data_IF_895568892385
#
_entry.id   IF_895568892385
#
_cell.length_a   1.000
_cell.length_b   1.000
_cell.length_c   1.000
_cell.angle_alpha   90.00
_cell.angle_beta   90.00
_cell.angle_gamma   90.00
#
_symmetry.space_group_name_H-M   'P 1'
#
loop_
_entity.id
_entity.type
_entity.pdbx_description
1 polymer ?
#
# COMPACT_ATOMS: atom_id res chain seq x y z
N UNK A 1 -9.05 29.22 14.25
CA UNK A 1 -8.80 28.13 13.25
C UNK A 1 -9.89 27.61 13.04
N UNK A 2 -10.13 27.10 11.60
CA UNK A 2 -11.58 26.15 11.59
C UNK A 2 -11.15 24.80 11.83
N UNK A 3 -11.96 24.21 13.06
CA UNK A 3 -11.84 22.50 12.53
C UNK A 3 -12.17 21.93 11.41
N UNK A 4 -11.23 21.48 10.68
CA UNK A 4 -12.08 20.41 9.32
C UNK A 4 -13.02 19.32 10.36
N UNK A 5 -14.01 19.80 9.93
CA UNK A 5 -15.05 19.03 10.50
C UNK A 5 -15.03 17.70 9.15
N UNK A 6 -15.37 15.98 9.71
CA UNK A 6 -15.75 15.29 8.97
C UNK A 6 -15.94 15.41 7.75
N UNK A 7 -14.48 14.77 6.92
CA UNK A 7 -14.77 14.22 5.22
C UNK A 7 -16.34 13.99 4.61
N UNK A 8 -16.65 15.31 3.89
CA UNK A 8 -17.79 14.74 3.38
C UNK A 8 -17.37 13.68 2.54
N UNK A 9 -17.92 12.62 2.51
CA UNK A 9 -17.64 11.29 1.61
C UNK A 9 -17.84 12.00 0.36
N UNK A 10 -16.58 11.62 -0.34
CA UNK A 10 -16.60 12.41 -2.36
C UNK A 10 -17.25 11.39 -2.96
N UNK A 11 -18.61 12.18 -3.44
CA UNK A 11 -19.26 11.45 -4.38
C UNK A 11 -18.91 11.74 -5.91
N UNK A 12 -18.89 10.75 -6.22
CA UNK A 12 -18.70 10.04 -7.86
C UNK A 12 -19.66 10.73 -8.65
N UNK A 13 -20.85 11.54 -8.11
CA UNK A 13 -22.12 11.58 -8.99
C UNK A 13 -21.47 13.59 -9.44
N UNK A 14 -20.89 13.63 -8.89
CA UNK A 14 -20.23 15.47 -9.54
C UNK A 14 -19.28 15.54 -9.87
N UNK A 15 -18.92 14.44 -10.81
CA UNK A 15 -17.16 14.93 -10.87
C UNK A 15 -16.92 15.69 -12.19
N UNK A 16 -15.84 16.62 -12.10
CA UNK A 16 -15.48 17.56 -12.42
C UNK A 16 -14.30 17.46 -13.53
N UNK A 17 -13.62 16.31 -13.33
CA UNK A 17 -12.07 16.03 -13.77
C UNK A 17 -11.77 14.36 -13.41
N UNK A 18 -10.55 13.77 -14.60
CA UNK A 18 -10.34 12.96 -14.66
C UNK A 18 -9.39 12.90 -14.61
N UNK A 19 -7.98 12.40 -14.49
CA UNK A 19 -6.80 12.67 -14.53
C UNK A 19 -6.05 10.77 -14.62
N UNK A 20 -5.12 10.37 -15.55
CA UNK A 20 -4.45 9.46 -15.46
C UNK A 20 -3.39 9.35 -14.75
N UNK A 21 -2.77 8.72 -13.69
CA UNK A 21 -1.33 9.04 -12.64
C UNK A 21 -0.46 8.09 -12.89
N UNK A 22 -1.03 7.37 -13.86
CA UNK A 22 0.14 5.89 -14.24
C UNK A 22 -0.22 5.57 -15.80
N UNK A 23 0.42 5.85 -17.10
CA UNK A 23 0.48 5.12 -17.84
C UNK A 23 1.06 3.52 -17.96
N UNK A 24 -0.01 2.75 -18.27
CA UNK A 24 -0.04 1.23 -18.52
C UNK A 24 -0.75 0.43 -16.82
N UNK A 25 -1.11 1.40 -16.06
CA UNK A 25 -1.83 0.92 -14.55
C UNK A 25 -3.43 1.74 -14.61
N UNK A 26 -4.44 1.24 -14.26
CA UNK A 26 -6.01 1.94 -14.33
C UNK A 26 -5.83 2.72 -12.90
N UNK A 27 -4.61 3.61 -12.53
CA UNK A 27 -4.84 4.90 -11.37
C UNK A 27 -5.41 5.92 -12.17
N UNK A 28 -6.10 6.31 -11.53
CA UNK A 28 -6.55 7.78 -11.58
C UNK A 28 -6.99 8.82 -10.49
N UNK A 29 -6.63 9.91 -10.84
CA UNK A 29 -7.20 11.19 -10.25
C UNK A 29 -8.54 11.48 -10.35
N UNK A 30 -9.52 11.36 -9.77
CA UNK A 30 -10.74 11.88 -9.42
C UNK A 30 -11.28 13.54 -8.98
N UNK A 31 -11.68 14.20 -9.74
CA UNK A 31 -12.05 16.07 -8.81
C UNK A 31 -13.06 16.20 -8.97
N UNK A 32 -14.23 16.06 -8.22
CA UNK A 32 -15.42 16.84 -7.84
C UNK A 32 -15.63 17.88 -7.84
N UNK A 33 -16.48 18.40 -8.11
CA UNK A 33 -17.27 19.72 -8.56
C UNK A 33 -16.95 21.01 -7.51
N UNK A 34 -16.68 20.17 -6.04
CA UNK A 34 -16.20 20.91 -5.15
C UNK A 34 -15.15 21.47 -4.83
N UNK A 35 -14.01 20.67 -5.45
CA UNK A 35 -12.94 21.12 -5.79
C UNK A 35 -12.43 19.45 -5.33
N UNK A 36 -13.08 18.63 -4.15
CA UNK A 36 -12.28 17.54 -3.36
C UNK A 36 -11.96 16.31 -4.61
N UNK A 37 -10.34 15.77 -4.01
CA UNK A 37 -10.01 14.76 -4.92
C UNK A 37 -9.99 13.36 -3.95
N UNK A 38 -9.76 12.38 -4.99
CA UNK A 38 -9.87 10.69 -4.60
C UNK A 38 -9.10 10.10 -5.65
N UNK A 39 -8.09 9.17 -5.01
CA UNK A 39 -7.30 8.50 -6.22
C UNK A 39 -8.10 7.14 -6.35
N UNK A 40 -8.83 6.73 -7.74
CA UNK A 40 -9.42 5.59 -8.08
C UNK A 40 -8.18 4.90 -8.69
N UNK A 41 -8.55 3.77 -8.11
CA UNK A 41 -7.71 2.72 -8.63
C UNK A 41 -8.49 0.93 -9.01
N UNK A 42 -8.00 0.22 -9.71
CA UNK A 42 -8.89 -0.73 -10.39
C UNK A 42 -7.70 -2.05 -10.08
N UNK A 43 -8.08 -3.11 -9.46
CA UNK A 43 -6.92 -4.04 -9.35
C UNK A 43 -7.67 -4.92 -10.14
N UNK A 44 -6.90 -6.34 -10.49
CA UNK A 44 -7.27 -7.20 -11.69
C UNK A 44 -7.80 -8.37 -10.16
N UNK A 45 -8.91 -8.85 -11.06
CA UNK A 45 -9.64 -10.03 -10.28
C UNK A 45 -9.44 -11.32 -11.07
N UNK A 46 -8.79 -12.22 -10.82
CA UNK A 46 -9.06 -13.78 -11.38
C UNK A 46 -10.31 -14.65 -11.04
N UNK A 47 -11.36 -14.20 -10.41
CA UNK A 47 -12.22 -15.01 -9.78
C UNK A 47 -13.13 -14.11 -9.03
N UNK A 48 -14.00 -14.76 -9.20
CA UNK A 48 -15.74 -13.80 -8.53
C UNK A 48 -15.26 -13.58 -7.31
N UNK A 49 -14.45 -14.79 -6.29
CA UNK A 49 -14.51 -14.39 -4.83
C UNK A 49 -13.39 -13.26 -4.77
N UNK A 50 -12.61 -12.40 -5.37
CA UNK A 50 -11.75 -11.74 -5.24
C UNK A 50 -12.47 -10.35 -4.65
N UNK A 51 -12.96 -9.79 -5.17
CA UNK A 51 -13.51 -8.58 -4.03
C UNK A 51 -13.82 -8.78 -2.93
N UNK A 52 -14.15 -9.88 -2.28
CA UNK A 52 -14.03 -10.05 -0.69
C UNK A 52 -12.75 -10.20 -0.26
N UNK A 53 -12.07 -10.56 -0.99
CA UNK A 53 -10.28 -10.70 -0.79
C UNK A 53 -9.27 -9.22 -0.85
N UNK A 54 -10.01 -8.40 -1.54
CA UNK A 54 -9.41 -7.07 -1.85
C UNK A 54 -9.85 -6.54 -0.73
N UNK A 55 -11.20 -6.34 -0.27
CA UNK A 55 -11.79 -5.40 0.52
C UNK A 55 -11.33 -6.51 2.43
N UNK A 56 -10.88 -7.32 2.26
CA UNK A 56 -10.46 -7.90 3.35
C UNK A 56 -8.91 -7.58 3.56
N UNK A 57 -8.12 -7.70 2.43
CA UNK A 57 -6.61 -6.83 2.16
C UNK A 57 -6.69 -5.43 2.62
N UNK A 58 -7.46 -4.10 1.96
CA UNK A 58 -7.64 -2.90 2.25
C UNK A 58 -8.27 -2.87 4.00
N UNK A 59 -8.92 -4.06 4.59
CA UNK A 59 -9.03 -3.24 6.31
C UNK A 59 -8.34 -3.82 6.68
N UNK A 60 -7.08 -4.77 6.38
CA UNK A 60 -6.26 -5.13 7.01
C UNK A 60 -5.20 -3.91 7.20
N UNK A 61 -5.01 -3.59 5.31
CA UNK A 61 -3.98 -2.17 5.25
C UNK A 61 -4.24 -0.87 6.45
N UNK A 62 -5.50 -0.85 6.07
CA UNK A 62 -5.93 0.12 7.36
C UNK A 62 -5.47 0.03 8.97
N UNK A 63 -5.58 -0.81 9.26
CA UNK A 63 -4.78 -0.96 10.37
C UNK A 63 -3.26 -0.60 10.94
N UNK A 64 -2.64 -0.57 9.78
CA UNK A 64 -1.20 -0.25 9.90
C UNK A 64 -0.75 1.21 9.00
N UNK A 65 -1.89 1.57 8.10
CA UNK A 65 -1.76 2.82 7.42
C UNK A 65 -2.78 3.64 7.82
N UNK A 66 -3.59 4.71 8.30
CA UNK A 66 -4.75 5.35 8.36
C UNK A 66 -5.02 5.92 6.97
N UNK A 67 -4.22 6.27 6.32
CA UNK A 67 -3.78 7.19 5.06
C UNK A 67 -4.63 6.42 3.83
N UNK A 68 -4.21 4.90 4.07
CA UNK A 68 -4.44 3.75 3.06
C UNK A 68 -5.98 3.65 3.01
N UNK A 69 -6.86 4.03 3.43
CA UNK A 69 -8.03 4.09 3.31
C UNK A 69 -9.32 3.56 2.02
N UNK A 70 -8.30 2.52 1.51
CA UNK A 70 -9.35 2.63 0.34
C UNK A 70 -10.57 1.41 0.86
N UNK A 71 -11.70 2.12 -0.34
CA UNK A 71 -12.93 1.63 -0.05
C UNK A 71 -13.20 0.72 -1.58
N UNK A 72 -13.73 0.12 -1.55
CA UNK A 72 -14.86 -0.58 -2.83
C UNK A 72 -15.39 0.31 -3.39
N UNK A 73 -15.44 0.53 -4.85
CA UNK A 73 -16.82 1.08 -5.50
C UNK A 73 -17.85 0.53 -5.30
N UNK A 74 -18.88 1.30 -4.93
CA UNK A 74 -20.34 0.28 -5.12
C UNK A 74 -20.78 0.63 -6.79
N UNK A 75 -21.62 -0.77 -6.82
CA UNK A 75 -22.34 -0.26 -8.42
C UNK A 75 -22.94 0.85 -9.11
N UNK A 76 -23.60 1.78 -7.98
CA UNK A 76 -23.82 3.04 -8.57
C UNK A 76 -22.56 3.96 -8.47
N UNK A 77 -21.59 3.69 -8.27
CA UNK A 77 -20.21 4.30 -8.17
C UNK A 77 -19.31 4.37 -9.07
N UNK A 78 -19.61 2.75 -9.85
CA UNK A 78 -19.50 2.82 -11.01
C UNK A 78 -19.95 3.24 -12.27
N UNK A 79 -21.34 3.00 -11.43
CA UNK A 79 -22.31 3.56 -12.96
C UNK A 79 -21.95 4.94 -13.46
N UNK A 80 -22.15 6.11 -11.92
CA UNK A 80 -21.48 7.10 -12.02
C UNK A 80 -20.17 7.58 -12.50
N UNK A 81 -19.36 6.47 -12.95
CA UNK A 81 -18.25 7.10 -13.60
C UNK A 81 -18.49 6.38 -15.16
N UNK A 82 -19.37 5.68 -15.78
CA UNK A 82 -19.64 5.31 -17.04
C UNK A 82 -20.33 6.16 -17.77
N UNK A 83 -21.64 7.01 -16.48
CA UNK A 83 -22.43 7.99 -16.80
C UNK A 83 -21.67 9.39 -17.50
N UNK A 84 -20.50 9.49 -16.33
CA UNK A 84 -19.49 10.72 -16.52
C UNK A 84 -18.51 10.23 -17.93
N UNK A 85 -18.14 9.18 -18.48
CA UNK A 85 -17.28 8.94 -19.55
C UNK A 85 -18.39 9.07 -20.87
N UNK A 86 -19.77 8.59 -21.05
CA UNK A 86 -20.61 8.77 -21.56
C UNK A 86 -21.18 10.02 -21.93
N UNK A 87 -21.22 11.09 -21.69
CA UNK A 87 -21.53 12.36 -21.30
C UNK A 87 -20.42 13.23 -22.42
N UNK A 88 -18.97 12.73 -21.73
CA UNK A 88 -17.54 13.37 -22.65
C UNK A 88 -17.40 12.91 -23.88
N UNK A 89 -17.86 12.41 -24.26
CA UNK A 89 -17.79 10.72 -25.14
C UNK A 89 -19.15 11.69 -26.11
N UNK A 90 -20.27 11.78 -26.12
CA UNK A 90 -21.25 12.49 -27.02
C UNK A 90 -20.81 13.79 -26.98
N UNK A 91 -19.99 14.60 -25.96
CA UNK A 91 -19.51 15.67 -26.58
C UNK A 91 -18.43 16.00 -27.64
N UNK A 92 -18.04 15.04 -27.40
CA UNK A 92 -16.64 14.79 -28.22
C UNK A 92 -17.11 14.23 -29.63
N UNK A 93 -18.20 13.45 -29.55
CA UNK A 93 -18.73 13.15 -31.00
C UNK A 93 -19.61 14.07 -31.69
N UNK A 94 -20.19 15.16 -31.26
CA UNK A 94 -21.05 16.00 -31.47
C UNK A 94 -20.39 17.39 -32.17
N UNK A 95 -19.17 17.86 -31.53
CA UNK A 95 -17.84 18.49 -31.41
C UNK A 95 -16.93 18.43 -32.78
N UNK A 96 -17.08 16.94 -33.31
CA UNK A 96 -15.88 15.98 -33.82
C UNK A 96 -14.68 15.98 -33.85
N UNK A 97 -14.66 15.90 -31.93
CA UNK A 97 -13.18 15.63 -31.72
C UNK A 97 -13.10 14.60 -31.21
N UNK A 98 -11.86 13.98 -30.46
CA UNK A 98 -11.45 13.20 -30.17
C UNK A 98 -11.93 12.58 -28.60
N UNK A 99 -12.09 11.82 -28.01
CA UNK A 99 -12.39 11.58 -26.45
C UNK A 99 -10.62 12.04 -25.47
N UNK A 100 -10.64 12.76 -25.39
CA UNK A 100 -9.66 12.77 -23.84
C UNK A 100 -9.08 11.57 -23.69
N UNK A 101 -7.39 11.61 -23.80
CA UNK A 101 -6.67 10.36 -23.53
C UNK A 101 -6.68 9.97 -22.20
N UNK A 102 -7.14 10.54 -21.21
CA UNK A 102 -7.32 10.21 -19.92
C UNK A 102 -8.86 8.99 -19.53
N UNK A 103 -9.66 10.26 -20.26
CA UNK A 103 -11.49 9.66 -19.92
C UNK A 103 -11.52 8.17 -21.58
N UNK A 104 -10.59 8.19 -22.56
CA UNK A 104 -10.44 7.00 -23.13
C UNK A 104 -9.87 5.75 -22.39
N UNK A 105 -8.34 6.01 -21.59
CA UNK A 105 -7.93 4.96 -20.80
C UNK A 105 -9.10 4.54 -20.04
N UNK A 106 -9.82 5.17 -19.11
CA UNK A 106 -10.77 5.08 -18.17
C UNK A 106 -11.89 4.12 -18.60
N UNK A 107 -12.15 4.73 -20.27
CA UNK A 107 -13.02 3.85 -20.66
C UNK A 107 -12.68 2.33 -20.61
N UNK A 108 -11.68 2.31 -21.29
CA UNK A 108 -10.77 1.05 -21.84
C UNK A 108 -11.10 0.25 -20.47
N UNK A 109 -10.11 0.57 -19.26
CA UNK A 109 -10.48 -0.23 -18.13
C UNK A 109 -12.01 -0.20 -17.53
N UNK A 110 -12.89 0.52 -17.61
CA UNK A 110 -14.38 -0.05 -16.73
C UNK A 110 -15.06 -0.90 -17.56
N UNK A 111 -14.86 -0.48 -19.31
CA UNK A 111 -15.25 -2.15 -20.36
C UNK A 111 -14.55 -3.13 -19.87
N UNK A 112 -13.19 -3.36 -19.28
CA UNK A 112 -12.62 -4.38 -18.77
C UNK A 112 -13.02 -5.11 -17.75
N UNK A 113 -13.86 -5.98 -17.87
CA UNK A 113 -14.90 -6.41 -16.70
C UNK A 113 -14.40 -7.19 -15.21
N UNK A 114 -12.50 -7.28 -15.68
CA UNK A 114 -12.18 -8.32 -15.15
C UNK A 114 -11.42 -7.73 -13.79
N UNK A 115 -11.93 -6.83 -13.05
CA UNK A 115 -11.61 -5.76 -12.10
C UNK A 115 -12.59 -5.24 -10.44
N UNK A 116 -11.67 -5.02 -9.72
CA UNK A 116 -12.52 -4.17 -8.55
C UNK A 116 -12.23 -2.99 -8.74
N UNK A 117 -12.76 -1.97 -8.98
CA UNK A 117 -12.76 -0.40 -8.34
C UNK A 117 -12.49 -0.33 -6.89
N UNK A 118 -11.49 0.45 -6.65
CA UNK A 118 -11.67 1.33 -5.57
C UNK A 118 -11.36 2.52 -4.88
N UNK A 119 -11.85 3.32 -4.16
CA UNK A 119 -11.06 4.89 -4.02
C UNK A 119 -10.60 4.82 -2.80
N UNK A 120 -9.40 5.57 -2.54
CA UNK A 120 -8.68 6.48 -1.45
C UNK A 120 -8.52 7.70 -1.36
N UNK A 121 -8.42 8.21 -0.34
CA UNK A 121 -7.95 9.67 0.11
C UNK A 121 -6.91 10.01 -0.89
N UNK A 122 -6.78 11.23 -1.93
CA UNK A 122 -5.01 11.83 -2.66
C UNK A 122 -3.92 12.26 -1.04
N UNK A 123 -3.26 11.52 -1.29
CA UNK A 123 -1.85 11.37 -0.49
C UNK A 123 -1.37 12.99 -0.92
N UNK A 124 -1.32 13.58 0.13
CA UNK A 124 -0.59 14.89 0.01
C UNK A 124 1.08 15.18 -0.29
N UNK A 125 2.03 15.66 -0.92
CA UNK A 125 3.43 15.51 -0.70
C UNK A 125 4.04 14.16 -1.12
N UNK A 126 2.94 13.28 -1.93
CA UNK A 126 3.82 12.00 -2.06
C UNK A 126 5.06 11.98 -2.34
N UNK A 127 6.27 11.32 -1.89
CA UNK A 127 7.71 11.07 -2.48
C UNK A 127 7.37 9.85 -2.47
N UNK A 128 8.10 9.04 -2.91
CA UNK A 128 8.39 7.83 -3.60
C UNK A 128 9.95 7.52 -3.39
N UNK A 129 11.14 6.35 -2.97
CA UNK A 129 12.33 6.15 -2.63
C UNK A 129 12.81 5.77 -3.26
N UNK A 130 12.31 5.44 -5.10
CA UNK A 130 13.00 5.22 -6.26
C UNK A 130 13.20 7.08 -6.68
N UNK A 131 12.28 7.79 -6.49
CA UNK A 131 11.73 8.90 -7.12
C UNK A 131 12.96 9.78 -6.84
N UNK A 132 13.12 9.48 -5.18
CA UNK A 132 13.99 10.48 -4.73
C UNK A 132 15.42 9.80 -4.79
N UNK A 133 15.74 8.57 -5.16
CA UNK A 133 17.37 7.94 -5.61
C UNK A 133 17.65 8.90 -6.56
N UNK A 134 16.89 8.84 -7.65
CA UNK A 134 17.05 8.83 -9.01
C UNK A 134 17.45 10.72 -9.04
N UNK A 135 16.39 11.56 -8.13
CA UNK A 135 17.00 12.74 -7.59
C UNK A 135 17.85 12.87 -7.46
N UNK A 136 18.54 11.81 -6.39
CA UNK A 136 19.61 11.97 -5.40
C UNK A 136 21.13 11.88 -6.65
N UNK A 137 21.13 10.89 -7.33
CA UNK A 137 21.94 10.60 -8.68
C UNK A 137 22.47 11.87 -9.44
N UNK A 138 21.16 12.34 -9.35
CA UNK A 138 21.32 13.53 -10.34
C UNK A 138 22.05 14.43 -9.78
N UNK A 139 22.27 14.77 -7.94
CA UNK A 139 22.96 15.71 -7.49
C UNK A 139 21.74 16.24 -6.42
N UNK A 140 20.76 16.19 -6.36
CA UNK A 140 19.21 16.75 -5.42
C UNK A 140 19.21 15.68 -4.63
N UNK A 141 19.59 15.76 -3.79
CA UNK A 141 19.88 15.43 -2.32
C UNK A 141 18.13 14.98 -0.82
N UNK A 142 17.59 16.43 -1.27
CA UNK A 142 16.33 16.89 -0.90
C UNK A 142 15.63 15.87 -0.43
N UNK A 143 15.02 14.95 -1.40
CA UNK A 143 14.06 14.18 -1.45
C UNK A 143 14.61 13.05 -0.05
N UNK A 144 15.58 12.33 -0.73
CA UNK A 144 16.46 11.27 0.37
C UNK A 144 17.18 12.20 2.04
N UNK A 145 16.60 12.91 1.93
CA UNK A 145 17.17 13.53 3.24
C UNK A 145 15.45 13.63 4.37
N UNK A 146 14.79 14.19 3.45
CA UNK A 146 13.42 14.17 4.08
C UNK A 146 12.63 13.05 3.64
N UNK A 147 12.92 11.90 3.54
CA UNK A 147 12.62 10.45 3.85
C UNK A 147 13.12 9.97 4.81
N UNK A 148 14.89 10.25 5.13
CA UNK A 148 15.28 10.14 6.16
C UNK A 148 14.97 10.35 7.67
N UNK A 149 14.38 11.66 7.39
CA UNK A 149 14.47 12.39 8.77
C UNK A 149 12.64 12.18 8.62
N UNK A 150 12.39 11.96 7.91
CA UNK A 150 10.79 10.89 8.28
C UNK A 150 11.03 9.81 9.10
N UNK A 151 11.16 8.87 8.61
CA UNK A 151 11.52 7.40 9.37
C UNK A 151 12.50 7.68 10.77
N UNK A 152 13.17 8.82 10.59
CA UNK A 152 14.14 8.96 12.03
C UNK A 152 13.08 9.15 12.69
N UNK A 153 11.94 10.54 12.27
CA UNK A 153 10.93 11.24 13.36
C UNK A 153 10.44 10.08 14.53
N UNK A 154 9.89 10.80 15.34
CA UNK A 154 8.74 9.87 16.24
C UNK A 154 7.87 9.22 15.56
N UNK A 155 7.91 7.76 15.72
CA UNK A 155 6.87 6.95 14.97
C UNK A 155 6.61 6.50 13.66
N UNK A 156 7.96 7.08 13.21
CA UNK A 156 8.38 7.23 11.57
C UNK A 156 8.67 5.26 11.09
N UNK A 157 9.71 4.61 11.61
CA UNK A 157 10.03 3.83 11.42
C UNK A 157 8.92 2.34 12.06
N UNK A 158 8.11 2.79 13.13
CA UNK A 158 6.77 2.57 13.96
C UNK A 158 6.31 2.05 12.76
N UNK A 159 5.52 3.27 12.34
CA UNK A 159 4.70 3.35 11.01
C UNK A 159 5.03 2.81 10.15
N UNK A 160 6.17 2.48 9.42
CA UNK A 160 6.86 1.66 8.33
C UNK A 160 6.66 0.21 8.99
N UNK A 161 6.68 -0.28 10.46
CA UNK A 161 6.62 -1.57 10.82
C UNK A 161 5.05 -1.76 10.48
N UNK A 162 4.12 -0.62 10.72
CA UNK A 162 3.21 -1.29 10.95
C UNK A 162 2.43 -1.79 9.53
N UNK A 163 2.89 -1.31 8.67
CA UNK A 163 2.70 -0.98 7.40
C UNK A 163 3.63 -2.48 6.78
N UNK A 164 4.48 -3.07 6.82
CA UNK A 164 5.13 -4.14 6.97
C UNK A 164 4.45 -5.77 7.52
N UNK A 165 3.77 -5.16 8.81
CA UNK A 165 3.07 -5.89 9.65
C UNK A 165 1.15 -6.54 8.42
N UNK A 166 0.89 -5.19 8.08
CA UNK A 166 -0.45 -5.80 7.29
C UNK A 166 0.36 -6.76 5.82
N UNK A 167 1.53 -6.22 5.36
CA UNK A 167 2.16 -6.69 4.11
C UNK A 167 2.36 -8.39 4.07
N UNK A 168 3.08 -8.40 5.45
CA UNK A 168 3.19 -10.01 5.99
C UNK A 168 1.74 -10.46 6.27
N UNK A 169 0.96 -10.17 7.12
CA UNK A 169 -0.45 -10.85 6.97
C UNK A 169 -0.74 -11.50 5.56
N UNK A 170 -1.36 -10.40 4.66
CA UNK A 170 -1.82 -10.17 3.31
C UNK A 170 -0.86 -10.69 2.57
N UNK A 171 0.23 -11.59 2.75
CA UNK A 171 1.09 -11.88 1.82
C UNK A 171 1.54 -11.38 0.78
N UNK A 172 1.73 -9.99 0.97
CA UNK A 172 2.14 -8.92 -0.02
C UNK A 172 3.59 -8.64 -0.01
N UNK A 173 4.51 -9.39 -1.09
CA UNK A 173 5.71 -9.48 -0.85
C UNK A 173 6.60 -8.61 -1.71
N UNK A 174 5.56 -7.48 -2.75
CA UNK A 174 5.94 -6.51 -3.50
C UNK A 174 6.65 -5.19 -3.32
N UNK A 175 6.30 -5.10 -1.85
CA UNK A 175 7.06 -4.49 -0.69
C UNK A 175 8.54 -4.64 -0.14
N UNK A 176 8.54 -5.74 0.71
CA UNK A 176 9.41 -6.04 1.15
C UNK A 176 9.13 -7.85 1.07
N UNK A 177 9.94 -8.56 0.93
CA UNK A 177 10.23 -10.26 1.02
C UNK A 177 10.73 -10.51 1.86
N UNK A 178 10.00 -11.53 2.56
CA UNK A 178 11.47 -12.12 3.77
C UNK A 178 12.16 -13.42 3.14
N UNK A 179 11.96 -13.86 1.62
CA UNK A 179 12.34 -14.35 1.00
C UNK A 179 13.51 -14.25 -0.07
N UNK A 180 13.47 -12.45 -0.02
CA UNK A 180 14.31 -11.97 -0.84
C UNK A 180 14.35 -11.58 -2.27
N UNK A 181 14.78 -11.09 -2.53
CA UNK A 181 14.69 -10.83 -3.97
C UNK A 181 15.30 -10.79 -5.41
N UNK A 182 16.04 -11.45 -5.32
CA UNK A 182 16.91 -11.98 -5.84
C UNK A 182 18.08 -10.72 -6.64
N UNK A 183 18.04 -9.63 -6.26
CA UNK A 183 18.88 -8.75 -7.04
C UNK A 183 20.37 -8.52 -5.70
N UNK A 184 21.43 -7.76 -6.34
CA UNK A 184 22.46 -8.22 -5.69
C UNK A 184 22.69 -6.51 -4.94
N UNK A 185 21.66 -5.47 -4.94
CA UNK A 185 22.11 -4.54 -4.55
C UNK A 185 21.16 -4.57 -3.24
N UNK A 186 19.66 -5.10 -3.04
CA UNK A 186 18.88 -5.31 -2.01
C UNK A 186 18.40 -6.30 -1.31
N UNK A 187 18.44 -6.87 -0.48
CA UNK A 187 18.48 -8.33 0.17
C UNK A 187 16.88 -8.44 0.23
N UNK A 188 16.00 -7.48 0.52
CA UNK A 188 15.08 -7.72 0.90
C UNK A 188 13.35 -6.83 -0.08
N UNK A 189 14.72 -5.82 0.11
CA UNK A 189 12.72 -5.10 -0.93
C UNK A 189 12.83 -4.86 -2.20
N UNK A 190 11.80 -5.64 -2.41
CA UNK A 190 11.84 -5.87 -3.96
C UNK A 190 11.17 -4.58 -5.06
N UNK A 191 10.20 -4.08 -4.88
CA UNK A 191 9.73 -2.95 -5.05
C UNK A 191 10.08 -1.29 -4.69
N UNK A 192 10.93 -0.99 -4.69
CA UNK A 192 11.86 0.50 -4.34
C UNK A 192 10.66 1.41 -4.18
N UNK A 193 9.69 1.46 -5.65
CA UNK A 193 8.94 2.52 -5.96
C UNK A 193 7.46 2.65 -4.93
N UNK A 194 7.07 1.23 -4.03
CA UNK A 194 6.48 1.12 -3.27
C UNK A 194 6.58 1.47 -1.98
N UNK A 195 8.03 1.87 -1.70
CA UNK A 195 8.37 2.66 -0.38
C UNK A 195 8.08 3.58 -0.89
N UNK A 196 6.98 4.50 0.08
CA UNK A 196 6.25 5.47 -0.27
C UNK A 196 5.92 5.87 1.36
N UNK A 197 5.93 7.84 1.03
CA UNK A 197 5.98 8.39 1.81
C UNK A 197 4.88 9.48 1.98
N UNK A 198 3.71 10.45 2.87
CA UNK A 198 3.11 11.39 2.12
C UNK A 198 3.15 12.23 3.46
N UNK A 199 2.64 13.82 3.08
CA UNK A 199 2.05 14.15 4.27
C UNK A 199 0.92 13.89 4.96
N UNK A 200 0.88 13.62 6.55
CA UNK A 200 0.03 13.43 7.45
C UNK A 200 -0.21 14.35 8.69
N UNK A 201 -0.79 15.20 8.60
CA UNK A 201 -1.24 16.29 9.82
C UNK A 201 0.04 16.91 9.91
N UNK A 202 0.55 17.52 8.43
CA UNK A 202 1.78 18.53 8.38
C UNK A 202 3.06 17.48 8.45
N UNK A 203 3.04 16.24 8.94
CA UNK A 203 4.69 15.88 8.83
C UNK A 203 4.28 14.64 7.64
N UNK A 204 5.56 14.27 7.11
CA UNK A 204 5.89 13.45 6.14
C UNK A 204 5.96 11.76 6.82
N UNK A 205 5.57 11.01 6.96
CA UNK A 205 4.98 9.62 7.11
C UNK A 205 5.04 9.16 6.28
N UNK A 206 5.24 7.39 6.54
CA UNK A 206 5.36 5.99 5.81
C UNK A 206 3.63 5.73 4.97
N UNK A 207 3.59 5.55 4.35
CA UNK A 207 2.00 4.98 3.33
C UNK A 207 1.97 3.55 2.81
N UNK A 208 1.35 3.13 3.17
CA UNK A 208 0.56 1.76 2.58
C UNK A 208 -0.29 1.94 1.18
N UNK A 209 0.14 2.19 0.24
CA UNK A 209 -1.05 2.00 -1.27
C UNK A 209 -1.66 0.72 -1.08
N UNK A 210 -0.93 -0.31 -1.55
CA UNK A 210 -0.40 -1.33 -1.95
C UNK A 210 -1.34 -2.39 -1.17
N UNK A 211 -2.28 -3.00 -0.74
CA UNK A 211 -2.84 -3.49 0.44
C UNK A 211 -2.52 -5.22 -0.04
N UNK A 212 -2.27 -5.46 -1.27
CA UNK A 212 -2.14 -6.73 -1.43
C UNK A 212 -1.15 -7.33 -3.06
N UNK A 213 -0.78 -8.19 -3.39
CA UNK A 213 -0.27 -8.54 -4.50
C UNK A 213 -1.39 -8.98 -5.31
N UNK A 214 -1.63 -8.85 -6.75
CA UNK A 214 -2.81 -9.16 -7.68
C UNK A 214 -2.02 -10.28 -7.70
N UNK A 215 -1.08 -10.86 -8.01
CA UNK A 215 -0.39 -12.74 -8.02
C UNK A 215 -0.24 -13.19 -7.13
N UNK A 216 -0.04 -12.98 -6.17
CA UNK A 216 0.11 -13.37 -4.38
C UNK A 216 -0.84 -14.65 -4.50
N UNK A 217 0.00 -16.07 -4.63
CA UNK A 217 -1.26 -16.81 -4.06
C UNK A 217 -2.18 -16.75 -2.17
N UNK A 218 -1.48 -16.09 -1.85
CA UNK A 218 -2.07 -15.64 -0.37
C UNK A 218 -2.85 -15.11 -0.19
N UNK A 219 -3.28 -14.86 -1.49
CA UNK A 219 -4.25 -13.06 -1.63
C UNK A 219 -5.69 -14.07 -0.91
N UNK A 220 -6.06 -15.55 -1.14
CA UNK A 220 -7.67 -16.01 -0.85
C UNK A 220 -7.45 -16.58 0.33
N UNK A 221 -8.18 -15.73 1.06
CA UNK A 221 -8.45 -15.65 2.88
C UNK A 221 -9.80 -17.85 2.89
N UNK A 222 -9.91 -17.97 1.67
CA UNK A 222 -10.24 -19.66 1.70
C UNK A 222 -9.38 -20.56 1.09
N UNK A 223 -8.23 -20.29 1.02
CA UNK A 223 -7.02 -21.15 0.99
C UNK A 223 -6.74 -21.77 1.96
N UNK A 224 -6.17 -22.74 2.22
CA UNK A 224 -5.36 -23.22 3.45
C UNK A 224 -4.06 -23.08 3.16
N UNK A 225 -3.47 -22.52 4.16
CA UNK A 225 -2.13 -22.76 4.14
C UNK A 225 -1.02 -23.80 3.47
N UNK A 226 -1.67 -25.45 4.03
CA UNK A 226 -1.06 -26.69 3.48
C UNK A 226 -1.43 -26.58 2.14
N UNK A 227 -2.66 -26.07 1.48
CA UNK A 227 -2.64 -25.90 0.05
C UNK A 227 -1.71 -24.95 -0.90
N UNK A 228 -1.52 -23.71 -0.27
CA UNK A 228 -0.58 -22.74 -0.67
C UNK A 228 0.83 -23.16 -0.69
N UNK A 229 1.21 -23.50 0.26
CA UNK A 229 2.74 -23.53 0.96
C UNK A 229 3.68 -24.87 -0.12
N UNK A 230 3.45 -25.21 -1.27
CA UNK A 230 4.30 -25.81 -2.12
C UNK A 230 5.65 -25.17 -2.74
N UNK A 231 6.33 -24.81 -1.98
CA UNK A 231 8.23 -24.80 -2.20
C UNK A 231 8.62 -23.03 -1.65
N UNK A 232 7.36 -21.88 -1.40
CA UNK A 232 7.43 -21.14 -0.32
C UNK A 232 6.25 -21.03 0.57
N UNK A 233 6.76 -20.31 1.32
CA UNK A 233 5.68 -20.40 2.83
C UNK A 233 5.02 -19.30 2.94
N UNK A 234 3.81 -18.96 3.45
CA UNK A 234 3.38 -17.60 4.20
C UNK A 234 4.19 -16.69 4.96
N UNK A 235 4.60 -15.49 4.30
CA UNK A 235 5.49 -14.78 5.26
C UNK A 235 4.83 -14.46 6.42
N UNK A 236 3.55 -14.31 6.24
CA UNK A 236 2.68 -13.25 7.75
C UNK A 236 3.36 -14.71 8.73
N UNK A 237 4.12 -15.71 8.89
CA UNK A 237 4.33 -16.62 9.92
C UNK A 237 5.33 -16.27 11.02
N UNK A 238 6.10 -15.12 9.96
CA UNK A 238 7.07 -14.14 10.87
C UNK A 238 6.34 -13.15 11.87
N UNK A 239 4.99 -13.44 11.92
CA UNK A 239 4.18 -12.09 12.85
C UNK A 239 4.13 -13.79 14.37
N UNK A 240 4.07 -14.65 13.78
CA UNK A 240 4.02 -15.77 15.30
C UNK A 240 5.43 -15.68 16.44
N UNK A 241 4.64 -15.51 17.87
CA UNK A 241 5.40 -15.20 18.69
C UNK A 241 6.61 -15.69 18.87
N UNK A 242 6.89 -16.78 18.35
CA UNK A 242 8.06 -17.75 18.40
C UNK A 242 9.26 -17.39 17.59
N UNK A 243 8.65 -16.36 16.36
CA UNK A 243 9.50 -16.34 15.32
C UNK A 243 10.40 -14.51 15.78
N UNK A 244 10.60 -14.43 16.63
CA UNK A 244 11.31 -13.17 17.20
C UNK A 244 12.82 -12.82 17.15
N UNK A 245 13.11 -14.04 16.73
CA UNK A 245 14.48 -13.90 15.80
C UNK A 245 14.42 -14.05 14.43
N UNK A 246 13.85 -14.44 13.67
CA UNK A 246 13.96 -14.25 12.59
C UNK A 246 13.11 -12.82 11.81
N UNK A 247 12.49 -12.55 12.64
CA UNK A 247 11.99 -11.19 12.94
C UNK A 247 12.78 -10.32 12.45
N UNK A 248 13.81 -10.55 13.97
CA UNK A 248 14.64 -9.46 14.43
C UNK A 248 15.47 -9.33 12.55
N UNK A 249 16.03 -10.38 12.33
CA UNK A 249 16.60 -10.85 11.18
C UNK A 249 16.56 -10.14 9.91
N UNK A 250 14.77 -10.29 9.67
CA UNK A 250 14.06 -9.38 8.90
C UNK A 250 13.93 -7.67 8.72
N UNK A 251 14.09 -7.34 9.64
CA UNK A 251 13.88 -6.10 10.50
C UNK A 251 15.83 -5.45 10.22
N UNK A 252 16.61 -6.16 10.19
CA UNK A 252 17.66 -5.79 10.03
C UNK A 252 18.03 -5.82 8.50
N UNK A 253 17.57 -6.72 8.00
CA UNK A 253 17.73 -6.63 5.88
C UNK A 253 17.14 -5.33 5.80
N UNK A 254 15.96 -4.67 5.92
CA UNK A 254 14.96 -3.99 5.72
C UNK A 254 15.58 -2.59 5.53
N UNK A 255 16.25 -2.31 7.36
CA UNK A 255 16.98 -1.29 7.52
C UNK A 255 18.28 -0.78 7.00
N UNK A 256 18.73 -2.06 6.28
CA UNK A 256 20.13 -2.50 5.32
C UNK A 256 20.14 -1.41 4.18
N UNK A 257 18.55 -2.45 3.76
CA UNK A 257 18.26 -1.86 2.24
C UNK A 257 18.05 -0.74 2.23
N UNK A 258 17.09 0.00 3.25
CA UNK A 258 16.67 1.78 3.63
C UNK A 258 18.09 2.66 3.35
N UNK A 259 18.87 1.74 4.23
CA UNK A 259 20.63 2.92 4.42
C UNK A 259 21.08 2.95 2.95
N UNK A 260 20.78 1.38 2.27
CA UNK A 260 21.95 1.44 0.90
C UNK A 260 21.03 2.04 0.03
N UNK A 261 19.74 2.14 -0.08
CA UNK A 261 18.71 3.53 -0.73
C UNK A 261 18.86 4.56 -0.70
N UNK A 262 18.84 4.81 0.67
CA UNK A 262 19.29 6.44 1.02
C UNK A 262 20.84 7.22 0.89
N UNK A 263 21.55 5.77 0.71
CA UNK A 263 22.90 6.26 0.79
C UNK A 263 23.98 7.08 1.81
N UNK A 264 24.91 7.16 1.66
CA UNK A 264 25.78 7.94 3.02
C UNK A 264 25.00 9.10 2.97
N UNK A 265 25.70 9.15 4.24
CA UNK A 265 25.30 11.08 4.83
C UNK A 265 26.84 12.19 4.47
N UNK A 266 26.64 13.00 3.55
CA UNK A 266 27.83 13.60 3.30
C UNK A 266 28.31 14.32 4.45
N UNK A 267 28.90 14.17 4.82
CA UNK A 267 29.91 15.22 5.99
C UNK A 267 31.10 15.54 5.34
N UNK A 268 31.21 16.59 5.67
CA UNK A 268 32.79 17.81 4.91
C UNK A 268 33.90 17.12 5.37
N UNK A 269 33.82 16.06 6.15
CA UNK A 269 35.12 15.69 7.55
C UNK A 269 35.11 14.05 6.65
N UNK A 270 36.45 13.54 6.63
CA UNK A 270 36.81 12.24 5.46
C UNK A 270 36.98 11.40 6.62
N UNK A 271 36.76 11.00 7.86
CA UNK A 271 36.60 9.92 8.58
C UNK A 271 35.35 9.10 8.89
N UNK A 272 34.40 9.07 7.85
CA UNK A 272 33.46 7.92 8.15
C UNK A 272 31.89 8.17 7.51
N UNK A 273 31.75 7.41 6.39
CA UNK A 273 30.58 7.44 5.90
C UNK A 273 29.08 6.60 6.97
N UNK A 274 28.46 8.03 7.64
CA UNK A 274 27.76 7.63 8.63
C UNK A 274 26.45 7.33 8.64
N UNK A 275 25.81 6.16 8.57
CA UNK A 275 24.11 5.57 8.51
C UNK A 275 23.06 7.15 8.57
N UNK A 276 22.83 6.82 8.14
CA UNK A 276 21.00 7.91 7.99
C UNK A 276 20.48 7.45 9.15
N UNK A 277 19.95 6.76 9.44
CA UNK A 277 19.01 6.12 10.24
C UNK A 277 19.36 5.63 11.74
N UNK A 278 18.73 6.00 12.85
CA UNK A 278 18.99 6.42 14.52
C UNK A 278 19.24 4.73 14.55
N UNK A 279 20.63 4.91 15.66
CA UNK A 279 20.95 3.31 15.84
C UNK A 279 20.28 2.74 16.57
N UNK A 280 18.86 2.57 16.29
CA UNK A 280 18.25 1.47 17.11
C UNK A 280 16.91 1.49 16.12
N UNK A 281 17.13 1.81 14.95
CA UNK A 281 16.07 1.63 13.74
C UNK A 281 15.65 0.28 13.85
N UNK A 282 16.37 -0.58 13.70
CA UNK A 282 15.50 -1.89 13.74
C UNK A 282 14.82 -2.39 14.87
N UNK A 283 14.80 -1.89 15.96
CA UNK A 283 14.23 -2.28 17.25
C UNK A 283 12.98 -1.46 17.29
N UNK A 284 13.38 -0.13 16.63
CA UNK A 284 12.29 0.82 16.04
C UNK A 284 11.04 -0.07 15.34
N UNK A 285 11.89 -0.35 13.83
CA UNK A 285 10.97 -0.95 12.49
C UNK A 285 9.79 -2.69 13.55
N UNK A 286 10.86 -3.27 14.27
CA UNK A 286 10.40 -4.71 14.69
C UNK A 286 9.39 -4.15 16.25
N UNK A 287 9.84 -2.96 16.56
CA UNK A 287 8.50 -2.35 17.59
C UNK A 287 6.96 -2.34 17.09
N UNK A 288 7.55 -1.43 15.83
CA UNK A 288 6.23 -1.02 14.45
C UNK A 288 5.10 -2.44 14.17
N UNK A 289 6.21 -3.50 13.45
CA UNK A 289 5.53 -4.61 13.63
C UNK A 289 5.00 -5.63 14.49
N UNK A 290 5.23 -5.53 15.45
CA UNK A 290 4.58 -6.47 16.59
C UNK A 290 3.65 -5.41 16.84
N UNK A 291 3.08 -4.36 16.97
CA UNK A 291 2.58 -2.93 17.83
C UNK A 291 1.55 -3.11 15.94
N UNK A 292 1.74 -3.22 14.65
CA UNK A 292 1.08 -3.39 14.04
C UNK A 292 -0.14 -5.38 14.05
N UNK A 293 0.99 -5.92 14.08
CA UNK A 293 0.03 -7.32 14.42
C UNK A 293 -1.02 -7.71 15.31
N UNK A 294 -1.39 -6.41 16.50
CA UNK A 294 -2.14 -6.82 17.35
C UNK A 294 -3.47 -6.00 17.19
N UNK A 295 -4.01 -5.35 16.52
CA UNK A 295 -4.88 -4.82 15.58
C UNK A 295 -5.40 -5.47 14.48
N UNK A 296 -4.68 -6.35 13.56
CA UNK A 296 -4.74 -7.48 12.92
C UNK A 296 -5.29 -8.66 13.51
N UNK A 297 -4.59 -9.14 14.78
CA UNK A 297 -5.20 -10.50 15.20
C UNK A 297 -6.58 -10.08 15.87
N UNK A 298 -6.66 -8.72 16.71
CA UNK A 298 -7.92 -8.95 17.43
C UNK A 298 -9.20 -8.25 16.11
N UNK A 299 -8.81 -7.85 15.06
CA UNK A 299 -9.80 -7.83 13.79
C UNK A 299 -10.26 -9.62 13.18
N UNK A 300 -9.06 -9.72 12.95
CA UNK A 300 -9.03 -11.36 12.67
C UNK A 300 -9.75 -12.24 13.30
N UNK A 301 -9.77 -12.21 14.81
CA UNK A 301 -10.18 -13.05 15.56
C UNK A 301 -11.85 -12.66 15.86
N UNK A 302 -11.97 -11.26 15.36
CA UNK A 302 -13.61 -11.27 15.38
C UNK A 302 -14.31 -11.87 14.29
N UNK A 303 -13.26 -12.09 13.16
CA UNK A 303 -14.12 -12.72 11.89
C UNK A 303 -14.11 -13.69 11.73
N UNK A 304 -13.09 -14.81 12.45
CA UNK A 304 -12.87 -15.94 12.57
C UNK A 304 -14.07 -16.12 13.52
N UNK A 305 -14.76 -15.45 14.86
CA UNK A 305 -15.87 -16.27 15.59
C UNK A 305 -16.92 -15.97 14.80
N UNK A 306 -17.12 -15.50 13.42
CA UNK A 306 -18.68 -15.52 12.54
C UNK A 306 -19.08 -16.60 12.49
N UNK A 307 -20.39 -17.16 12.14
CA UNK A 307 -20.89 -18.66 11.74
C UNK A 307 -20.09 -19.01 10.04
N UNK A 308 -19.22 -19.68 9.75
CA UNK A 308 -18.53 -20.25 8.73
C UNK A 308 -17.52 -19.14 8.29
N UNK A 309 -16.50 -19.23 9.56
CA UNK A 309 -15.24 -18.54 9.02
C UNK A 309 -14.24 -18.85 7.55
N UNK A 310 -13.49 -18.11 6.51
CA UNK A 310 -13.15 -18.71 5.55
C UNK A 310 -12.02 -19.97 6.31
N UNK A 311 -11.58 -21.39 5.87
CA UNK A 311 -10.96 -21.90 6.34
C UNK A 311 -9.52 -21.70 6.28
N UNK A 312 -9.08 -21.18 5.03
CA UNK A 312 -7.20 -20.51 5.05
C UNK A 312 -7.70 -18.85 6.28
N UNK A 313 -8.61 -18.33 6.88
CA UNK A 313 -8.55 -17.82 7.75
C UNK A 313 -7.89 -18.24 9.14
N UNK A 314 -8.87 -19.18 9.32
CA UNK A 314 -8.56 -20.13 10.76
C UNK A 314 -6.93 -20.70 10.35
N UNK A 315 -7.16 -21.44 9.65
CA UNK A 315 -5.68 -21.99 9.18
C UNK A 315 -4.34 -20.72 9.93
N UNK A 316 -4.17 -19.68 9.02
CA UNK A 316 -3.36 -18.50 9.17
C UNK A 316 -3.64 -18.08 10.57
N UNK A 317 -4.10 -18.18 11.18
CA UNK A 317 -4.57 -17.95 13.04
C UNK A 317 -3.70 -18.62 13.41
N UNK A 318 -4.11 -20.12 13.38
CA UNK A 318 -3.89 -21.03 14.21
C UNK A 318 -1.82 -21.36 14.05
N UNK A 319 -1.59 -21.09 12.71
CA UNK A 319 -0.25 -21.01 12.33
C UNK A 319 0.38 -20.01 13.31
N UNK A 320 -0.21 -18.87 13.88
CA UNK A 320 0.31 -17.87 14.48
C UNK A 320 -0.10 -17.91 15.91
N UNK A 321 -0.68 -19.29 16.30
CA UNK A 321 -1.19 -19.23 17.40
C UNK A 321 -1.68 -17.54 18.05
N UNK A 322 -2.95 -17.54 17.33
CA UNK A 322 -3.78 -16.23 17.14
C UNK A 322 -5.32 -16.86 17.65
N UNK A 323 -5.49 -18.32 17.54
CA UNK A 323 -6.85 -18.64 17.34
C UNK A 323 -6.37 -19.89 18.83
N UNK A 324 -7.49 -20.80 19.25
CA UNK A 324 -6.93 -21.86 20.52
C UNK A 324 -7.12 -23.24 19.50
#
# INVERSE_FOLDING_TARGET
MPHFGYSQSFSLEHLRAIVRLSPGRPVFLATATDGSEVVLKQEVLQHAGEKENLKFALKVMKTGSDSAKGKILTDTEVRALQDYIDTYEYIADVLGKELDPDKKALKTCLDEQNGAWFKMDKGDGVVDMKGARERAAAGDKSGIRDIAAALNATDGLESLGRIVACDLWNGNADRFSPHGTGRSDLIVTTNVSNVLLSVQNGNLKPIGLDAYEAMGAYRDMRQTLDNLEFGDYWSGRLLGTAQSGPLTQFCKQIVEDLETMLGPRNRKNLLGRKKRLVSNAVNRLKHGIVSGALPIKAKMRQVAGKPNPPAGLIDRLTALNWWP
#
